data_IF_350952818329
#
_entry.id   IF_350952818329
#
_cell.length_a   1.000
_cell.length_b   1.000
_cell.length_c   1.000
_cell.angle_alpha   90.00
_cell.angle_beta   90.00
_cell.angle_gamma   90.00
#
_symmetry.space_group_name_H-M   'P 1'
#
loop_
_entity.id
_entity.type
_entity.pdbx_description
1 polymer ?
#
# COMPACT_ATOMS: atom_id res chain seq x y z
N UNK A 1 -8.61 25.97 -47.53
CA UNK A 1 -8.13 24.75 -46.64
C UNK A 1 -7.69 24.93 -45.65
N UNK A 2 -8.68 24.67 -44.44
CA UNK A 2 -8.33 25.04 -42.96
C UNK A 2 -7.45 24.36 -42.47
N UNK A 3 -6.25 25.05 -41.64
CA UNK A 3 -5.14 24.42 -40.89
C UNK A 3 -5.45 24.88 -39.30
N UNK A 4 -6.25 24.42 -38.78
CA UNK A 4 -6.61 24.30 -37.38
C UNK A 4 -5.32 23.03 -36.40
N UNK A 5 -4.98 23.20 -35.74
CA UNK A 5 -5.16 21.71 -34.55
C UNK A 5 -4.34 20.84 -34.52
N UNK A 6 -3.07 21.24 -35.58
CA UNK A 6 -1.59 20.58 -35.61
C UNK A 6 -1.28 20.41 -33.64
N UNK A 7 -1.80 21.24 -32.87
CA UNK A 7 -1.02 21.06 -30.98
C UNK A 7 -2.27 20.35 -30.45
N UNK A 8 -3.30 20.69 -30.97
CA UNK A 8 -4.54 19.53 -30.26
C UNK A 8 -4.67 18.53 -30.46
N UNK A 9 -3.90 17.71 -31.63
CA UNK A 9 -3.60 16.67 -32.46
C UNK A 9 -2.56 16.06 -31.39
N UNK A 10 -1.31 17.00 -30.77
CA UNK A 10 -0.23 16.24 -30.42
C UNK A 10 -0.55 16.17 -29.48
N UNK A 11 -1.50 17.51 -28.65
CA UNK A 11 -1.55 17.11 -27.08
C UNK A 11 -2.42 15.75 -27.02
N UNK A 12 -3.39 15.81 -27.80
CA UNK A 12 -4.57 14.38 -27.60
C UNK A 12 -3.65 12.68 -28.04
N UNK A 13 -2.45 12.96 -28.70
CA UNK A 13 -2.13 11.85 -28.79
C UNK A 13 -1.21 11.89 -27.82
N UNK A 14 -0.26 12.57 -27.01
CA UNK A 14 0.73 12.63 -25.65
C UNK A 14 -0.90 12.34 -24.65
N UNK A 15 -1.87 12.58 -24.80
CA UNK A 15 -2.65 12.21 -23.48
C UNK A 15 -3.02 10.68 -23.27
N UNK A 16 -3.03 10.49 -24.68
CA UNK A 16 -3.62 8.58 -25.18
C UNK A 16 -2.00 8.03 -24.70
N UNK A 17 -0.93 8.31 -24.88
CA UNK A 17 0.48 7.71 -24.76
C UNK A 17 1.10 7.82 -23.48
N UNK A 18 0.07 8.73 -22.43
CA UNK A 18 0.73 8.82 -21.30
C UNK A 18 -0.43 8.03 -20.33
N UNK A 19 -1.62 7.68 -20.70
CA UNK A 19 -2.65 6.22 -20.24
C UNK A 19 -2.33 5.06 -20.60
N UNK A 20 -1.70 4.70 -21.93
CA UNK A 20 -1.11 3.84 -21.99
C UNK A 20 0.15 3.04 -21.09
N UNK A 21 1.38 4.38 -20.99
CA UNK A 21 2.37 4.10 -20.22
C UNK A 21 1.96 3.91 -18.71
N UNK A 22 0.70 4.43 -18.08
CA UNK A 22 -0.07 4.11 -16.95
C UNK A 22 -0.28 2.81 -16.78
N UNK A 23 -0.99 2.28 -17.74
CA UNK A 23 -1.43 0.65 -17.70
C UNK A 23 -0.65 -0.09 -17.99
N UNK A 24 0.41 0.51 -18.64
CA UNK A 24 1.89 -1.12 -18.66
C UNK A 24 2.64 -0.74 -17.41
N UNK A 25 2.77 0.57 -16.30
CA UNK A 25 3.32 0.80 -15.52
C UNK A 25 2.50 -0.17 -14.16
N UNK A 26 1.26 0.07 -14.18
CA UNK A 26 -0.08 -0.99 -13.00
C UNK A 26 0.44 -2.35 -13.90
N UNK A 27 0.50 -2.86 -14.63
CA UNK A 27 0.68 -4.26 -14.90
C UNK A 27 2.12 -4.77 -14.65
N UNK A 28 3.11 -3.91 -14.93
CA UNK A 28 4.67 -4.30 -14.39
C UNK A 28 4.34 -4.54 -13.26
N UNK A 29 3.49 -3.50 -11.85
CA UNK A 29 3.30 -3.41 -10.45
C UNK A 29 3.15 -4.27 -10.34
N UNK A 30 1.80 -5.51 -11.02
CA UNK A 30 1.22 -5.78 -10.52
C UNK A 30 1.98 -7.53 -10.60
N UNK A 31 2.82 -7.28 -11.54
CA UNK A 31 3.77 -8.73 -12.19
C UNK A 31 4.86 -8.78 -10.79
N UNK A 32 5.81 -7.64 -10.53
CA UNK A 32 6.70 -7.49 -9.50
C UNK A 32 6.36 -7.76 -8.10
N UNK A 33 4.90 -7.84 -8.27
CA UNK A 33 3.98 -8.18 -6.66
C UNK A 33 4.08 -9.51 -6.89
N UNK A 34 3.59 -10.33 -7.42
CA UNK A 34 3.25 -11.85 -8.12
C UNK A 34 4.29 -12.80 -7.76
N UNK A 35 5.76 -12.56 -8.27
CA UNK A 35 6.92 -12.88 -7.72
C UNK A 35 7.33 -13.58 -6.65
N UNK A 36 5.57 -14.09 -6.13
CA UNK A 36 6.18 -15.23 -5.06
C UNK A 36 7.27 -15.97 -4.59
N UNK A 37 8.10 -15.64 -3.66
CA UNK A 37 8.69 -16.89 -3.36
C UNK A 37 8.11 -18.28 -3.56
N UNK A 38 8.66 -19.24 -4.18
CA UNK A 38 8.43 -20.48 -4.20
C UNK A 38 8.15 -20.69 -2.71
N UNK A 39 7.10 -21.06 -2.03
CA UNK A 39 6.77 -21.33 -0.62
C UNK A 39 6.90 -22.38 -0.51
N UNK A 40 8.34 -23.00 0.47
CA UNK A 40 8.90 -24.36 0.50
C UNK A 40 7.58 -25.11 0.97
N UNK A 41 7.97 -26.18 1.25
CA UNK A 41 6.37 -26.95 1.62
C UNK A 41 5.99 -26.90 2.93
N UNK A 42 7.40 -26.89 3.80
CA UNK A 42 6.92 -26.60 5.47
C UNK A 42 6.56 -25.35 5.35
N UNK A 43 6.61 -24.04 4.86
CA UNK A 43 6.16 -22.71 4.65
C UNK A 43 4.42 -23.32 4.41
N UNK A 44 4.65 -24.01 3.09
CA UNK A 44 2.49 -23.94 2.84
C UNK A 44 1.92 -24.89 4.08
N UNK A 45 2.82 -25.87 4.73
CA UNK A 45 2.36 -26.80 6.03
C UNK A 45 1.99 -25.44 7.03
N UNK A 46 3.15 -25.07 7.57
CA UNK A 46 2.85 -23.50 8.43
C UNK A 46 1.87 -22.79 8.63
N UNK A 47 1.62 -22.15 7.26
CA UNK A 47 0.49 -21.55 6.50
C UNK A 47 -0.94 -22.17 7.36
N UNK A 48 -1.24 -23.35 6.40
CA UNK A 48 -2.49 -23.71 7.06
C UNK A 48 -2.82 -24.04 8.05
N UNK A 49 -1.64 -24.53 8.94
CA UNK A 49 -1.78 -25.04 10.28
C UNK A 49 -1.98 -23.65 11.06
N UNK A 50 -1.26 -22.57 10.89
CA UNK A 50 -1.48 -21.09 11.20
C UNK A 50 -2.94 -20.60 10.99
N UNK A 51 -3.33 -20.70 10.42
CA UNK A 51 -4.83 -20.29 9.66
C UNK A 51 -5.57 -21.02 10.68
N UNK A 52 -5.76 -22.29 10.61
CA UNK A 52 -6.45 -22.82 11.80
C UNK A 52 -6.44 -22.90 12.65
N UNK A 53 -5.34 -22.54 13.24
CA UNK A 53 -5.03 -22.51 14.87
C UNK A 53 -5.84 -21.61 15.68
N UNK A 54 -5.81 -20.30 14.61
CA UNK A 54 -6.49 -19.37 15.15
C UNK A 54 -7.85 -19.16 14.87
N UNK A 55 -8.76 -20.26 14.35
CA UNK A 55 -10.04 -19.99 14.17
C UNK A 55 -10.82 -20.78 14.94
N UNK A 56 -12.01 -20.34 15.48
CA UNK A 56 -13.30 -20.54 16.07
C UNK A 56 -13.44 -22.16 16.31
N UNK A 57 -13.37 -22.34 15.00
CA UNK A 57 -14.02 -23.93 14.40
C UNK A 57 -13.40 -25.24 14.87
N UNK A 58 -11.41 -24.45 15.37
CA UNK A 58 -10.81 -25.59 15.95
C UNK A 58 -11.05 -25.79 17.18
N UNK A 59 -10.87 -24.79 17.82
CA UNK A 59 -11.27 -25.04 19.66
C UNK A 59 -12.31 -25.59 20.06
N UNK A 60 -13.53 -25.73 18.80
CA UNK A 60 -14.79 -26.57 18.95
C UNK A 60 -14.41 -28.21 18.42
N UNK A 61 -13.68 -28.08 17.37
CA UNK A 61 -13.48 -29.29 17.11
C UNK A 61 -12.67 -30.11 18.15
N UNK A 62 -11.63 -29.27 18.83
CA UNK A 62 -10.54 -29.89 19.56
C UNK A 62 -11.36 -30.11 20.93
N UNK A 63 -12.48 -29.17 21.27
CA UNK A 63 -13.63 -29.41 22.51
C UNK A 63 -14.18 -30.71 22.51
N UNK A 64 -14.95 -30.59 21.55
CA UNK A 64 -15.71 -32.55 20.81
C UNK A 64 -15.11 -33.45 20.95
N UNK A 65 -13.89 -33.56 20.43
CA UNK A 65 -13.03 -34.67 20.17
C UNK A 65 -12.43 -35.13 21.88
N UNK A 66 -11.99 -34.17 22.36
CA UNK A 66 -11.80 -34.19 23.91
C UNK A 66 -13.18 -34.89 24.61
N UNK A 67 -14.07 -34.36 24.51
CA UNK A 67 -15.02 -34.46 25.52
C UNK A 67 -15.91 -36.12 25.10
N UNK A 68 -15.44 -36.36 23.29
CA UNK A 68 -16.24 -37.91 23.45
C UNK A 68 -15.21 -38.86 23.46
N UNK A 69 -13.97 -38.47 23.80
CA UNK A 69 -12.69 -39.14 24.41
C UNK A 69 -12.93 -39.47 25.74
N UNK A 70 -13.59 -38.85 26.71
CA UNK A 70 -13.75 -38.76 28.14
C UNK A 70 -14.97 -39.50 28.30
N UNK A 71 -16.13 -39.33 27.34
CA UNK A 71 -17.14 -40.05 27.64
C UNK A 71 -16.87 -41.61 27.08
N UNK A 72 -16.04 -41.54 26.03
CA UNK A 72 -15.73 -43.08 25.86
C UNK A 72 -15.19 -44.23 27.03
N UNK A 73 -14.23 -43.27 27.48
CA UNK A 73 -13.59 -44.03 28.36
C UNK A 73 -14.54 -44.34 29.58
N UNK A 74 -15.31 -43.09 30.08
CA UNK A 74 -15.87 -43.53 31.17
C UNK A 74 -17.10 -44.39 30.93
N UNK A 75 -17.34 -44.09 29.62
CA UNK A 75 -18.75 -45.48 29.09
C UNK A 75 -18.27 -46.89 29.23
N UNK A 76 -17.00 -47.22 29.62
CA UNK A 76 -16.39 -48.63 29.54
C UNK A 76 -16.58 -49.42 28.26
N UNK A 77 -16.87 -48.55 27.39
CA UNK A 77 -17.27 -49.68 26.20
C UNK A 77 -15.84 -50.80 25.69
N UNK A 78 -14.56 -50.26 26.02
CA UNK A 78 -13.45 -51.23 25.90
C UNK A 78 -12.62 -51.41 27.07
N UNK A 79 -12.50 -52.03 27.75
CA UNK A 79 -11.66 -52.07 29.22
C UNK A 79 -10.84 -51.07 29.35
N UNK A 80 -11.21 -50.27 30.57
CA UNK A 80 -10.33 -49.61 31.43
C UNK A 80 -8.73 -48.98 30.99
N UNK A 81 -9.20 -48.62 30.11
CA UNK A 81 -7.54 -48.56 28.92
C UNK A 81 -7.11 -47.13 29.61
N UNK A 82 -7.89 -46.59 30.40
CA UNK A 82 -7.08 -44.94 31.11
C UNK A 82 -8.08 -44.57 32.31
N UNK A 83 -7.81 -45.34 33.10
CA UNK A 83 -8.26 -45.41 34.56
C UNK A 83 -8.16 -43.89 35.05
N UNK A 84 -8.96 -43.47 36.00
CA UNK A 84 -8.67 -41.95 36.73
C UNK A 84 -7.19 -42.37 37.45
N UNK A 85 -6.73 -41.24 37.08
CA UNK A 85 -6.38 -39.90 36.55
C UNK A 85 -5.96 -39.33 35.37
N UNK A 86 -6.60 -40.38 33.85
CA UNK A 86 -5.99 -39.95 32.69
C UNK A 86 -4.93 -40.13 32.18
N UNK A 87 -3.96 -40.43 32.64
CA UNK A 87 -2.63 -40.67 32.56
C UNK A 87 -2.64 -40.36 31.14
N UNK A 88 -2.78 -41.28 30.02
CA UNK A 88 -2.55 -40.81 28.96
C UNK A 88 -3.42 -39.87 27.89
N UNK A 89 -4.08 -39.30 28.57
CA UNK A 89 -5.32 -38.22 27.93
C UNK A 89 -4.30 -36.52 28.72
N UNK A 90 -3.43 -36.82 29.54
CA UNK A 90 -2.54 -35.95 30.24
C UNK A 90 -1.12 -35.86 29.75
N UNK A 91 -0.89 -37.01 29.43
CA UNK A 91 0.50 -37.26 28.41
C UNK A 91 0.41 -36.25 26.77
N UNK A 92 -0.85 -36.69 26.38
CA UNK A 92 -1.29 -36.60 24.86
C UNK A 92 -1.63 -34.69 24.87
N UNK A 93 -2.11 -34.44 25.84
CA UNK A 93 -2.32 -32.57 25.63
C UNK A 93 -0.96 -32.09 26.35
N UNK A 94 -0.27 -32.54 27.19
CA UNK A 94 1.39 -31.94 27.38
C UNK A 94 1.94 -31.86 26.36
N UNK A 95 2.01 -33.13 25.16
CA UNK A 95 2.86 -33.05 24.45
C UNK A 95 2.23 -32.22 22.73
N UNK A 96 1.06 -32.06 22.81
CA UNK A 96 0.32 -31.53 22.10
C UNK A 96 0.24 -29.66 22.13
N UNK A 97 0.75 -29.46 23.37
CA UNK A 97 0.93 -27.85 23.61
C UNK A 97 2.51 -28.08 23.63
N UNK A 98 3.17 -28.54 23.50
CA UNK A 98 4.65 -28.60 23.71
C UNK A 98 4.72 -28.56 22.16
N UNK A 99 4.28 -28.89 21.20
CA UNK A 99 4.56 -28.75 19.78
C UNK A 99 4.08 -27.37 19.38
N UNK A 100 2.63 -27.04 20.20
CA UNK A 100 1.81 -25.85 19.36
C UNK A 100 2.39 -24.53 19.19
N UNK A 101 3.57 -24.61 20.40
CA UNK A 101 4.22 -23.19 20.86
C UNK A 101 5.59 -22.83 19.90
N UNK A 102 6.32 -23.97 19.16
CA UNK A 102 7.19 -23.72 18.14
C UNK A 102 6.01 -23.27 16.62
N UNK A 103 5.13 -24.18 16.64
CA UNK A 103 4.06 -24.16 15.68
C UNK A 103 3.75 -22.64 15.42
N UNK A 104 3.05 -22.14 16.39
CA UNK A 104 3.02 -20.51 16.61
C UNK A 104 4.17 -19.54 16.14
N UNK A 105 4.99 -19.76 16.94
CA UNK A 105 6.25 -18.98 17.15
C UNK A 105 6.78 -18.80 15.28
N UNK A 106 6.85 -19.81 14.62
CA UNK A 106 7.32 -20.32 13.51
C UNK A 106 6.04 -19.21 12.38
N UNK A 107 4.98 -19.42 12.83
CA UNK A 107 4.30 -18.48 11.97
C UNK A 107 3.99 -17.24 12.35
N UNK A 108 4.31 -17.12 13.37
CA UNK A 108 4.55 -15.36 13.76
C UNK A 108 5.74 -14.73 13.60
N UNK A 109 6.83 -15.20 13.68
CA UNK A 109 8.11 -15.33 12.58
C UNK A 109 8.14 -15.21 11.31
N UNK A 110 7.35 -15.99 10.34
CA UNK A 110 6.84 -15.38 9.37
C UNK A 110 6.05 -14.66 9.00
N UNK A 111 4.96 -14.41 9.33
CA UNK A 111 3.89 -13.08 9.45
C UNK A 111 4.46 -12.02 10.17
N UNK A 112 6.03 -11.41 10.45
CA UNK A 112 6.70 -10.54 10.91
C UNK A 112 7.82 -10.60 9.29
N UNK A 113 8.38 -11.45 8.83
CA UNK A 113 9.02 -11.32 7.90
C UNK A 113 7.91 -10.67 6.51
N UNK A 114 6.84 -11.37 6.69
CA UNK A 114 5.99 -10.61 5.23
C UNK A 114 5.97 -9.01 5.76
N UNK A 115 4.94 -8.77 6.75
CA UNK A 115 4.88 -7.23 7.24
C UNK A 115 5.92 -6.43 6.93
N UNK A 116 7.29 -7.02 7.37
CA UNK A 116 8.23 -6.16 7.01
C UNK A 116 9.12 -5.86 6.10
N UNK A 117 8.70 -7.10 5.03
CA UNK A 117 8.99 -6.49 4.09
C UNK A 117 8.19 -5.14 3.05
N UNK A 118 6.54 -5.29 3.56
CA UNK A 118 5.14 -4.67 3.26
C UNK A 118 5.63 -3.32 3.55
N UNK A 119 6.50 -2.92 4.82
CA UNK A 119 6.53 -1.91 5.23
C UNK A 119 8.06 -1.09 4.45
N UNK A 120 8.72 -2.32 4.69
CA UNK A 120 10.39 -1.23 3.72
C UNK A 120 9.63 -1.34 2.18
N UNK A 121 8.96 -1.77 1.08
CA UNK A 121 8.67 -1.48 0.13
C UNK A 121 7.24 0.10 0.21
N UNK A 122 6.38 -0.17 1.23
CA UNK A 122 5.97 1.03 1.63
C UNK A 122 6.73 2.25 1.68
N UNK A 123 7.47 2.24 3.19
CA UNK A 123 8.35 3.26 3.04
C UNK A 123 9.03 3.89 1.77
N UNK A 124 9.82 3.00 0.89
CA UNK A 124 10.32 3.04 -0.23
C UNK A 124 9.31 3.80 -1.95
N UNK A 125 8.08 3.31 -1.59
CA UNK A 125 7.15 4.48 -2.27
C UNK A 125 6.48 5.20 -1.77
N UNK A 126 6.98 5.86 -0.02
CA UNK A 126 6.95 6.93 0.47
C UNK A 126 7.85 8.47 0.50
N UNK A 127 8.97 7.83 -0.01
CA UNK A 127 9.98 8.06 -0.59
C UNK A 127 10.12 8.96 -1.61
N UNK A 128 9.87 8.05 -2.91
CA UNK A 128 9.78 8.50 -3.50
C UNK A 128 8.82 9.52 -4.16
N UNK A 129 7.23 9.46 -3.77
CA UNK A 129 6.20 9.90 -3.62
C UNK A 129 6.41 11.63 -3.36
N UNK A 130 7.36 11.39 -1.90
CA UNK A 130 7.70 13.26 -1.30
C UNK A 130 8.50 13.44 -2.29
N UNK A 131 9.45 12.86 -3.01
CA UNK A 131 10.94 13.55 -3.78
C UNK A 131 10.02 13.96 -5.55
N UNK A 132 8.87 12.96 -5.73
CA UNK A 132 8.35 13.28 -6.81
C UNK A 132 7.41 14.69 -6.60
N UNK A 133 6.51 14.46 -5.33
CA UNK A 133 6.11 16.26 -4.78
C UNK A 133 6.90 17.18 -5.07
N UNK A 134 7.61 17.10 -4.36
CA UNK A 134 8.84 18.13 -4.14
C UNK A 134 9.73 18.83 -5.45
N UNK A 135 10.16 17.85 -7.03
CA UNK A 135 10.04 17.66 -8.29
C UNK A 135 8.77 18.74 -9.21
N UNK A 136 7.71 18.35 -8.42
CA UNK A 136 6.24 19.04 -8.75
C UNK A 136 6.46 20.63 -8.51
N UNK A 137 6.80 20.87 -7.39
CA UNK A 137 6.91 21.86 -6.47
C UNK A 137 8.18 22.81 -7.50
N UNK A 138 9.29 22.58 -7.39
CA UNK A 138 10.09 23.02 -8.07
C UNK A 138 9.84 23.20 -9.95
N UNK A 139 9.08 22.32 -10.81
CA UNK A 139 8.18 23.24 -11.76
C UNK A 139 7.19 23.59 -11.82
N UNK A 140 6.36 23.86 -10.75
CA UNK A 140 5.32 24.58 -10.47
C UNK A 140 6.05 26.08 -10.33
N UNK A 141 6.92 26.15 -9.53
CA UNK A 141 8.13 27.25 -8.93
C UNK A 141 8.23 28.22 -10.17
N UNK A 142 9.24 27.40 -10.87
CA UNK A 142 9.42 27.54 -12.33
C UNK A 142 8.67 28.27 -13.67
N UNK A 143 7.59 27.56 -13.52
CA UNK A 143 6.44 27.75 -14.54
C UNK A 143 6.33 29.54 -13.72
N UNK A 144 5.61 29.46 -12.21
CA UNK A 144 5.18 30.79 -11.84
C UNK A 144 6.51 31.66 -11.98
N UNK A 145 7.22 31.64 -12.18
CA UNK A 145 8.53 32.46 -12.28
C UNK A 145 8.43 32.97 -13.76
N UNK A 146 8.27 32.03 -14.75
CA UNK A 146 8.04 32.44 -16.27
C UNK A 146 6.77 33.12 -16.60
N UNK A 147 5.80 32.92 -15.70
CA UNK A 147 4.30 33.54 -16.28
C UNK A 147 4.63 35.30 -15.67
N UNK A 148 5.10 35.68 -14.27
CA UNK A 148 5.12 36.52 -13.74
C UNK A 148 5.68 37.77 -14.43
N UNK A 149 7.38 37.02 -15.08
CA UNK A 149 7.73 37.87 -16.08
C UNK A 149 7.25 38.20 -17.11
N UNK A 150 6.53 36.82 -17.75
CA UNK A 150 5.59 37.85 -18.89
C UNK A 150 4.80 39.03 -18.74
N UNK A 151 3.97 38.39 -17.58
CA UNK A 151 3.18 39.15 -16.52
C UNK A 151 3.59 40.67 -16.88
N UNK A 152 4.63 40.71 -16.22
CA UNK A 152 5.80 41.82 -16.19
C UNK A 152 6.06 42.70 -17.23
N UNK A 153 6.39 42.26 -18.37
CA UNK A 153 6.77 42.40 -19.21
C UNK A 153 5.49 43.14 -20.00
N UNK A 154 4.14 42.62 -20.03
CA UNK A 154 3.35 42.85 -20.83
C UNK A 154 3.09 44.21 -20.38
N UNK A 155 2.64 44.46 -18.79
CA UNK A 155 2.43 45.59 -18.10
C UNK A 155 3.30 46.61 -18.26
N UNK A 156 4.66 46.19 -18.45
CA UNK A 156 5.59 47.90 -18.33
C UNK A 156 5.24 47.85 -20.18
N UNK A 157 4.76 47.18 -21.65
CA UNK A 157 4.93 47.73 -22.46
C UNK A 157 3.08 48.11 -22.61
N UNK A 158 2.34 48.25 -22.07
CA UNK A 158 1.06 48.58 -21.73
C UNK A 158 1.14 49.91 -21.51
N UNK A 159 1.92 49.90 -20.37
CA UNK A 159 2.01 51.33 -19.63
C UNK A 159 2.90 52.13 -20.46
N UNK A 160 4.00 51.55 -21.32
CA UNK A 160 4.60 52.91 -22.21
C UNK A 160 3.44 52.97 -23.53
N UNK A 161 2.90 51.72 -24.16
CA UNK A 161 2.03 51.93 -25.20
C UNK A 161 0.90 53.79 -24.36
N UNK A 162 0.57 53.58 -23.38
CA UNK A 162 -0.22 54.53 -22.95
C UNK A 162 0.34 55.62 -22.87
N UNK A 163 1.93 55.72 -22.38
CA UNK A 163 2.71 57.08 -22.23
C UNK A 163 2.60 57.72 -23.43
N UNK A 164 2.84 57.24 -24.43
CA UNK A 164 2.98 57.38 -26.00
C UNK A 164 1.81 57.95 -26.37
N UNK A 165 0.83 57.70 -26.37
CA UNK A 165 -0.62 57.79 -26.83
C UNK A 165 -1.12 59.11 -26.26
N UNK A 166 -0.26 59.43 -25.18
CA UNK A 166 -0.71 61.07 -24.31
C UNK A 166 -1.88 60.81 -23.06
N UNK A 167 -2.36 59.50 -22.93
CA UNK A 167 -3.11 59.80 -22.04
C UNK A 167 -3.23 59.84 -20.69
N UNK A 168 -1.68 60.50 -19.98
CA UNK A 168 -1.08 60.68 -18.69
C UNK A 168 -2.02 61.90 -18.07
N UNK A 169 -3.17 61.04 -16.95
CA UNK A 169 -3.55 61.63 -16.07
C UNK A 169 -2.49 62.79 -15.55
N UNK A 170 -2.36 63.58 -15.46
CA UNK A 170 -2.09 64.90 -15.12
C UNK A 170 -1.54 64.72 -13.56
N UNK A 171 -0.48 64.92 -13.12
CA UNK A 171 0.08 65.13 -11.82
C UNK A 171 -1.24 66.13 -10.82
N UNK A 172 -2.04 65.18 -10.05
CA UNK A 172 -2.47 65.91 -9.49
C UNK A 172 -2.08 67.28 -8.64
N UNK A 173 -2.09 68.22 -8.69
CA UNK A 173 -0.58 69.43 -8.16
C UNK A 173 -0.98 69.38 -6.77
N UNK A 174 0.98 69.09 -6.31
CA UNK A 174 0.93 70.06 -4.83
C UNK A 174 0.53 71.17 -5.02
N UNK A 175 -0.31 71.70 -4.46
CA UNK A 175 -0.83 73.01 -3.55
C UNK A 175 -0.09 73.46 -2.40
N UNK A 176 0.67 73.83 -2.35
CA UNK A 176 1.67 74.39 -1.46
C UNK A 176 0.43 75.86 -0.51
N UNK A 177 -0.26 76.05 0.24
CA UNK A 177 -0.35 77.01 1.12
C UNK A 177 -0.80 76.58 2.41
#
# INVERSE_FOLDING_TARGET
MNRPDLRHELRDAEAALLLELRRVRRGLRQTGQAGGQSLTIGQKVADTVAAGMGSWAFIIIQSTILLLWIIANVTAWIQHWDPYPFILLNLALSFQAAYAAPFIMMSQNRQQDIDRKAAEHDYQINIKAELEIELLHQKIDQLRETEIIRLTETVRDLSQLLARSGLCPAPEGEKDA
#
